data_IF_026201409765
#
_entry.id   IF_026201409765
#
_cell.length_a   1.000
_cell.length_b   1.000
_cell.length_c   1.000
_cell.angle_alpha   90.00
_cell.angle_beta   90.00
_cell.angle_gamma   90.00
#
_symmetry.space_group_name_H-M   'P 1'
#
loop_
_entity.id
_entity.type
_entity.pdbx_description
1 polymer ?
#
# COMPACT_ATOMS: atom_id res chain seq x y z
N UNK A 1 -30.20 12.84 9.57
CA UNK A 1 -28.37 13.34 10.07
C UNK A 1 -27.73 12.58 8.73
N UNK A 2 -26.79 13.36 7.95
CA UNK A 2 -26.40 12.68 6.43
C UNK A 2 -24.94 12.39 7.37
N UNK A 3 -24.35 11.36 7.13
CA UNK A 3 -23.12 10.72 7.91
C UNK A 3 -21.95 12.03 6.73
N UNK A 4 -20.92 11.77 7.21
CA UNK A 4 -19.61 12.73 7.64
C UNK A 4 -19.25 12.53 5.95
N UNK A 5 -19.36 11.08 5.58
CA UNK A 5 -19.20 10.47 4.07
C UNK A 5 -19.92 11.43 3.04
N UNK A 6 -20.92 11.60 3.05
CA UNK A 6 -21.82 12.05 2.10
C UNK A 6 -21.09 14.04 1.72
N UNK A 7 -20.68 14.44 2.88
CA UNK A 7 -19.77 15.85 2.43
C UNK A 7 -18.98 16.24 2.18
N UNK A 8 -17.95 14.89 1.14
CA UNK A 8 -17.55 15.46 0.42
C UNK A 8 -17.82 15.68 -1.20
N UNK A 9 -18.72 16.15 -1.26
CA UNK A 9 -19.97 16.84 -2.28
C UNK A 9 -19.17 17.44 -3.02
N UNK A 10 -19.16 16.55 -4.54
CA UNK A 10 -19.01 16.47 -6.04
C UNK A 10 -18.09 17.76 -6.17
N UNK A 11 -17.16 18.35 -5.88
CA UNK A 11 -16.61 19.16 -6.09
C UNK A 11 -14.82 19.15 -6.41
N UNK A 12 -14.51 17.72 -5.96
CA UNK A 12 -13.21 17.62 -6.02
C UNK A 12 -12.70 16.67 -7.10
N UNK A 13 -13.63 16.71 -8.28
CA UNK A 13 -13.68 15.80 -9.21
C UNK A 13 -13.23 16.86 -10.59
N UNK A 14 -12.77 17.69 -10.54
CA UNK A 14 -13.03 18.97 -11.41
C UNK A 14 -11.28 18.63 -12.17
N UNK A 15 -10.70 17.53 -12.05
CA UNK A 15 -8.92 17.84 -12.26
C UNK A 15 -8.54 16.52 -12.25
N UNK A 16 -7.95 15.90 -13.84
CA UNK A 16 -7.41 14.86 -14.05
C UNK A 16 -6.72 14.31 -13.28
N UNK A 17 -6.00 14.71 -12.69
CA UNK A 17 -4.46 14.80 -11.59
C UNK A 17 -4.97 14.21 -10.81
N UNK A 18 -6.08 15.02 -9.96
CA UNK A 18 -6.53 14.93 -8.29
C UNK A 18 -7.40 13.54 -8.36
N UNK A 19 -7.97 13.31 -9.55
CA UNK A 19 -8.49 11.62 -9.94
C UNK A 19 -7.58 10.37 -9.80
N UNK A 20 -6.53 10.89 -10.51
CA UNK A 20 -5.23 10.03 -10.60
C UNK A 20 -4.31 9.61 -9.16
N UNK A 21 -4.05 10.73 -8.64
CA UNK A 21 -3.58 10.49 -7.96
C UNK A 21 -4.47 9.98 -6.66
N UNK A 22 -6.31 10.28 -6.55
CA UNK A 22 -6.90 9.55 -5.25
C UNK A 22 -6.97 7.66 -5.57
N UNK A 23 -7.16 8.04 -6.93
CA UNK A 23 -7.39 6.40 -7.56
C UNK A 23 -5.78 5.54 -7.55
N UNK A 24 -4.96 6.01 -7.12
CA UNK A 24 -3.59 5.71 -7.23
C UNK A 24 -3.35 4.79 -5.47
N UNK A 25 -4.26 6.28 -4.50
CA UNK A 25 -4.21 6.02 -3.21
C UNK A 25 -5.01 5.31 -2.74
N UNK A 26 -6.52 4.89 -3.29
CA UNK A 26 -7.60 3.88 -3.02
C UNK A 26 -6.66 2.74 -3.24
N UNK A 27 -5.91 2.39 -4.67
CA UNK A 27 -5.12 1.14 -5.03
C UNK A 27 -3.97 0.77 -4.33
N UNK A 28 -3.10 1.73 -3.50
CA UNK A 28 -2.21 1.79 -2.37
C UNK A 28 -2.81 1.00 -1.68
N UNK A 29 -3.93 1.56 -0.71
CA UNK A 29 -4.72 1.02 -0.05
C UNK A 29 -5.07 -0.69 0.08
N UNK A 30 -5.30 -0.56 -1.22
CA UNK A 30 -6.02 -2.19 -1.25
C UNK A 30 -5.15 -3.19 -1.33
N UNK A 31 -3.71 -2.67 -1.54
CA UNK A 31 -2.88 -3.73 -1.91
C UNK A 31 -2.71 -3.98 -3.80
N UNK A 32 -3.60 -3.06 -4.77
CA UNK A 32 -3.57 -3.31 -5.91
C UNK A 32 -2.22 -2.43 -6.45
N UNK A 33 -1.87 -3.04 -7.33
CA UNK A 33 -0.59 -2.05 -8.94
C UNK A 33 -1.07 -0.69 -8.94
N UNK A 34 -0.33 0.20 -8.87
CA UNK A 34 -0.55 1.70 -8.72
C UNK A 34 0.40 2.34 -9.35
N UNK A 35 0.46 3.41 -9.29
CA UNK A 35 1.47 4.88 -10.16
C UNK A 35 2.22 5.35 -8.86
N UNK A 36 3.40 4.87 -8.79
CA UNK A 36 3.36 5.90 -7.18
C UNK A 36 4.61 7.13 -7.81
N UNK A 37 5.03 7.73 -7.23
CA UNK A 37 6.03 9.12 -7.01
C UNK A 37 7.65 8.75 -7.37
N UNK A 38 8.23 9.75 -8.05
CA UNK A 38 9.62 9.89 -7.99
C UNK A 38 9.67 11.44 -8.45
N UNK A 39 11.26 11.54 -7.79
CA UNK A 39 11.68 12.82 -7.97
C UNK A 39 12.25 12.42 -9.68
N UNK A 40 11.64 14.05 -10.50
CA UNK A 40 12.33 13.83 -12.07
C UNK A 40 13.71 14.54 -12.13
N UNK A 41 14.44 14.68 -10.91
CA UNK A 41 15.47 15.01 -11.10
C UNK A 41 16.41 14.55 -9.76
N UNK A 42 16.88 13.81 -9.58
CA UNK A 42 18.00 13.30 -8.52
C UNK A 42 18.28 14.12 -7.27
N UNK A 43 18.59 15.53 -7.89
CA UNK A 43 19.19 16.41 -7.52
C UNK A 43 18.49 17.25 -6.48
N UNK A 44 17.20 17.31 -7.28
CA UNK A 44 15.77 18.21 -6.70
C UNK A 44 15.06 17.91 -6.34
N UNK A 45 14.66 17.92 -4.93
CA UNK A 45 12.70 17.70 -4.68
C UNK A 45 11.75 18.28 -5.37
N UNK A 46 12.04 19.49 -6.01
CA UNK A 46 11.00 20.09 -6.16
C UNK A 46 9.73 20.10 -7.64
N UNK A 47 10.45 18.47 -8.12
CA UNK A 47 9.75 18.22 -9.48
C UNK A 47 9.65 17.08 -9.45
N UNK A 48 8.25 16.39 -8.54
CA UNK A 48 8.04 15.32 -8.53
C UNK A 48 6.69 14.54 -9.57
N UNK A 49 7.29 13.65 -10.11
CA UNK A 49 6.31 12.62 -11.11
C UNK A 49 5.70 11.77 -10.48
N UNK A 50 4.55 11.09 -10.75
CA UNK A 50 3.36 10.05 -10.82
C UNK A 50 3.55 8.94 -12.09
N UNK A 51 4.66 8.35 -11.82
CA UNK A 51 5.21 7.52 -13.13
C UNK A 51 5.55 5.91 -13.22
N UNK A 52 5.85 5.87 -11.47
CA UNK A 52 6.50 5.08 -11.34
C UNK A 52 5.44 3.46 -11.58
N UNK A 53 5.40 2.89 -12.26
CA UNK A 53 4.74 1.38 -11.73
C UNK A 53 5.07 0.42 -10.43
N UNK A 54 4.03 0.88 -8.98
CA UNK A 54 4.17 -0.57 -8.70
C UNK A 54 3.27 -2.00 -8.30
N UNK A 55 3.77 -2.56 -8.03
CA UNK A 55 2.93 -3.89 -8.53
C UNK A 55 1.72 -4.37 -7.36
N UNK A 56 0.96 -4.93 -7.35
CA UNK A 56 0.48 -5.47 -6.29
C UNK A 56 1.38 -5.96 -5.39
N UNK A 57 0.31 -5.91 -3.76
CA UNK A 57 0.96 -6.61 -2.83
C UNK A 57 0.84 -8.49 -2.78
N UNK A 58 1.98 -8.69 -2.43
CA UNK A 58 2.19 -10.31 -2.47
C UNK A 58 2.59 -10.53 -1.19
N UNK A 59 2.07 -11.65 -0.42
CA UNK A 59 2.26 -12.20 0.63
C UNK A 59 3.73 -13.06 0.24
N UNK A 60 4.82 -12.44 0.73
CA UNK A 60 6.37 -13.42 0.42
C UNK A 60 6.31 -14.86 1.81
N UNK A 61 7.21 -15.63 1.26
CA UNK A 61 7.16 -16.94 2.12
C UNK A 61 7.39 -16.97 3.69
N UNK A 62 7.25 -17.56 4.29
CA UNK A 62 7.74 -17.79 5.31
C UNK A 62 9.27 -17.21 6.14
N UNK A 63 9.19 -16.88 6.85
CA UNK A 63 11.12 -16.17 7.08
C UNK A 63 11.16 -17.86 8.09
N UNK A 64 12.04 -18.44 6.81
CA UNK A 64 13.37 -19.47 7.55
C UNK A 64 14.41 -19.64 8.39
N UNK A 65 15.08 -18.31 8.08
CA UNK A 65 16.16 -17.51 8.72
C UNK A 65 16.44 -18.22 10.21
N UNK A 66 17.40 -18.46 10.61
CA UNK A 66 17.64 -19.36 11.51
C UNK A 66 17.82 -18.61 12.94
N UNK A 67 18.07 -16.93 12.76
CA UNK A 67 18.01 -15.98 13.77
C UNK A 67 16.27 -16.00 13.96
N UNK A 68 15.63 -16.18 12.89
CA UNK A 68 14.02 -16.01 13.29
C UNK A 68 13.52 -17.33 14.64
N UNK A 69 13.88 -18.24 14.09
CA UNK A 69 13.48 -19.73 14.92
C UNK A 69 14.52 -20.09 16.10
N UNK A 70 15.39 -19.39 15.93
CA UNK A 70 16.66 -19.42 17.95
C UNK A 70 15.58 -18.26 18.72
N UNK A 71 14.77 -17.03 18.17
CA UNK A 71 13.94 -15.71 18.26
C UNK A 71 12.91 -16.78 19.50
N UNK A 72 13.24 -16.17 20.86
CA UNK A 72 12.08 -17.00 21.86
C UNK A 72 11.44 -15.47 21.96
N UNK A 73 11.44 -14.58 21.31
CA UNK A 73 10.46 -13.67 20.61
C UNK A 73 9.61 -13.70 19.93
N UNK A 74 9.78 -13.95 18.44
CA UNK A 74 9.43 -13.77 17.11
C UNK A 74 8.62 -14.84 17.20
N UNK A 75 8.85 -15.90 17.69
CA UNK A 75 7.53 -17.07 17.44
C UNK A 75 7.32 -17.33 15.98
N UNK A 76 8.46 -17.85 15.05
CA UNK A 76 8.42 -17.45 13.68
C UNK A 76 7.59 -19.32 13.55
N UNK A 77 7.66 -20.04 14.08
CA UNK A 77 7.13 -21.46 14.42
C UNK A 77 5.79 -21.47 14.57
N UNK A 78 5.18 -20.23 15.14
CA UNK A 78 4.18 -20.75 16.02
C UNK A 78 3.09 -20.18 15.02
N UNK A 79 2.92 -19.55 13.98
CA UNK A 79 1.87 -18.65 13.16
C UNK A 79 1.60 -19.07 12.44
N UNK A 80 0.41 -20.21 11.77
CA UNK A 80 0.64 -21.10 10.63
C UNK A 80 0.38 -20.53 9.21
N UNK A 81 0.27 -20.83 8.16
CA UNK A 81 0.13 -20.11 6.67
C UNK A 81 -1.16 -19.30 6.89
N UNK A 82 -1.55 -20.40 7.09
CA UNK A 82 -3.56 -20.08 6.96
C UNK A 82 -4.09 -18.59 8.07
N UNK A 83 -3.01 -18.41 8.69
CA UNK A 83 -2.87 -17.33 9.99
C UNK A 83 -2.33 -15.82 9.46
N UNK A 84 -1.24 -16.25 8.49
CA UNK A 84 -0.27 -15.32 8.05
C UNK A 84 -1.19 -14.93 6.38
N UNK A 85 -2.36 -15.95 5.80
CA UNK A 85 -3.27 -15.70 4.80
C UNK A 85 -3.99 -14.57 5.23
N UNK A 86 -4.82 -14.68 6.11
CA UNK A 86 -5.86 -14.14 6.90
C UNK A 86 -5.29 -12.84 7.18
N UNK A 87 -4.18 -12.54 8.17
CA UNK A 87 -3.47 -11.40 8.45
C UNK A 87 -3.25 -10.19 7.34
N UNK A 88 -3.05 -11.21 5.88
CA UNK A 88 -2.69 -10.48 4.70
C UNK A 88 -3.85 -9.87 4.37
N UNK A 89 -5.25 -10.45 4.21
CA UNK A 89 -6.37 -10.37 3.47
C UNK A 89 -7.14 -9.67 4.38
N UNK A 90 -6.86 -9.14 5.42
CA UNK A 90 -7.84 -8.11 6.36
C UNK A 90 -7.52 -6.63 6.40
N UNK A 91 -6.12 -6.69 5.48
CA UNK A 91 -5.02 -5.06 5.42
C UNK A 91 -5.37 -4.18 4.54
#
# INVERSE_FOLDING_TARGET
SITETERISKNSFSNEKDWKKKTAKINQMKGKAYMGFRSADPKTTQRIVQDVPREERKMDPAGNSRQCQESKKRGCDTVSEQERQRLFDEF
#
